data_IF_349989965160
#
_entry.id   IF_349989965160
#
_cell.length_a   1.000
_cell.length_b   1.000
_cell.length_c   1.000
_cell.angle_alpha   90.00
_cell.angle_beta   90.00
_cell.angle_gamma   90.00
#
_symmetry.space_group_name_H-M   'P 1'
#
loop_
_entity.id
_entity.type
_entity.pdbx_description
1 polymer ?
#
# COMPACT_ATOMS: atom_id res chain seq x y z
N UNK A 1 -45.82 -13.60 5.37
CA UNK A 1 -44.06 -13.83 4.96
C UNK A 1 -43.14 -12.73 4.32
N UNK A 2 -41.60 -12.37 5.14
CA UNK A 2 -41.31 -11.46 3.91
C UNK A 2 -39.95 -11.38 5.26
N UNK A 3 -38.74 -12.16 4.82
CA UNK A 3 -37.53 -12.41 5.28
C UNK A 3 -37.40 -10.90 5.11
N UNK A 4 -36.98 -10.05 6.44
CA UNK A 4 -36.03 -8.99 6.57
C UNK A 4 -34.90 -8.84 5.92
N UNK A 5 -34.24 -8.26 4.70
CA UNK A 5 -33.03 -8.59 4.12
C UNK A 5 -32.38 -7.90 5.06
N UNK A 6 -31.10 -8.45 5.14
CA UNK A 6 -29.63 -8.37 6.15
C UNK A 6 -28.94 -7.23 5.76
N UNK A 7 -29.89 -5.66 5.01
CA UNK A 7 -28.75 -5.24 5.18
C UNK A 7 -29.15 -3.64 5.52
N UNK A 8 -29.14 -3.26 6.95
CA UNK A 8 -28.81 -2.77 7.77
C UNK A 8 -27.76 -1.66 7.71
N UNK A 9 -28.82 -0.43 7.55
CA UNK A 9 -27.40 1.03 7.32
C UNK A 9 -27.61 1.49 8.84
N UNK A 10 -26.08 1.35 8.95
CA UNK A 10 -25.61 2.56 10.46
C UNK A 10 -25.29 4.11 10.22
N UNK A 11 -26.33 4.74 10.85
CA UNK A 11 -26.09 6.20 11.36
C UNK A 11 -25.90 6.43 12.70
N UNK A 12 -24.75 7.68 12.07
CA UNK A 12 -24.58 8.43 13.71
C UNK A 12 -25.27 9.46 13.82
N UNK A 13 -25.86 9.66 14.52
CA UNK A 13 -26.69 10.92 14.57
C UNK A 13 -25.75 11.87 16.35
N UNK A 14 -25.41 13.23 15.69
CA UNK A 14 -24.06 14.27 16.04
C UNK A 14 -24.95 15.09 17.05
N UNK A 15 -26.58 15.92 16.34
CA UNK A 15 -27.05 17.02 16.61
C UNK A 15 -28.15 16.44 17.01
N UNK A 16 -28.77 17.56 18.10
CA UNK A 16 -30.20 17.52 18.60
C UNK A 16 -31.43 17.92 17.35
N UNK A 17 -31.17 18.31 16.10
CA UNK A 17 -32.00 18.39 15.35
C UNK A 17 -31.75 17.06 14.55
N UNK A 18 -30.55 16.41 14.25
CA UNK A 18 -30.23 15.04 13.86
C UNK A 18 -31.01 14.08 14.19
N UNK A 19 -31.58 14.35 15.87
CA UNK A 19 -32.00 13.43 16.65
C UNK A 19 -33.57 13.48 16.08
N UNK A 20 -33.93 14.81 16.27
CA UNK A 20 -35.96 15.12 15.52
C UNK A 20 -35.80 14.68 14.29
N UNK A 21 -34.90 14.76 13.24
CA UNK A 21 -35.46 13.98 12.11
C UNK A 21 -35.28 12.68 11.82
N UNK A 22 -34.84 11.74 12.86
CA UNK A 22 -34.28 10.80 13.03
C UNK A 22 -35.59 9.57 13.34
N UNK A 23 -36.16 10.21 14.54
CA UNK A 23 -37.22 9.81 15.70
C UNK A 23 -38.62 10.49 14.87
N UNK A 24 -38.71 11.26 14.35
CA UNK A 24 -40.03 11.27 12.85
C UNK A 24 -40.34 10.55 12.18
N UNK A 25 -38.72 10.09 11.29
CA UNK A 25 -39.05 8.86 10.33
C UNK A 25 -39.54 7.55 11.30
N UNK A 26 -38.82 7.02 12.05
CA UNK A 26 -39.11 6.04 12.93
C UNK A 26 -40.33 6.26 13.21
N UNK A 27 -40.92 6.51 13.91
CA UNK A 27 -42.44 7.66 13.72
C UNK A 27 -43.45 7.27 12.87
N UNK A 28 -42.92 7.24 11.76
CA UNK A 28 -43.88 7.21 10.51
C UNK A 28 -43.53 6.16 9.91
N UNK A 29 -42.64 4.99 10.50
CA UNK A 29 -42.53 3.47 10.33
C UNK A 29 -41.84 3.77 8.37
N UNK A 30 -41.51 4.97 8.68
CA UNK A 30 -40.15 4.72 7.87
C UNK A 30 -38.73 4.36 7.83
N UNK A 31 -38.76 3.96 8.67
CA UNK A 31 -37.15 3.32 9.71
C UNK A 31 -37.74 2.32 10.30
N UNK A 32 -37.29 1.20 10.95
CA UNK A 32 -36.97 -0.07 11.08
C UNK A 32 -36.15 -0.06 12.11
N UNK A 33 -35.90 0.00 13.64
CA UNK A 33 -35.04 0.17 14.41
C UNK A 33 -35.07 -1.08 14.82
N UNK A 34 -33.15 -1.63 15.13
CA UNK A 34 -33.01 -3.12 16.07
C UNK A 34 -32.44 -2.51 17.19
N UNK A 35 -32.47 -3.43 18.00
CA UNK A 35 -31.42 -3.20 19.57
C UNK A 35 -30.47 -4.08 19.51
N UNK A 36 -30.51 -5.09 18.25
CA UNK A 36 -29.52 -6.05 17.69
C UNK A 36 -28.27 -5.39 17.37
N UNK A 37 -27.23 -4.78 18.09
CA UNK A 37 -26.56 -4.54 17.84
C UNK A 37 -24.99 -5.12 17.05
N UNK A 38 -24.89 -5.11 16.59
CA UNK A 38 -23.32 -6.41 16.37
C UNK A 38 -22.28 -5.37 15.78
N UNK A 39 -21.55 -5.01 16.62
CA UNK A 39 -20.39 -4.35 17.18
C UNK A 39 -19.13 -4.72 15.77
N UNK A 40 -19.40 -6.18 15.46
CA UNK A 40 -18.19 -6.22 14.77
C UNK A 40 -18.17 -5.74 13.37
N UNK A 41 -19.93 -6.05 13.17
CA UNK A 41 -20.33 -5.34 11.70
C UNK A 41 -20.29 -3.74 11.25
N UNK A 42 -20.31 -3.22 12.65
CA UNK A 42 -20.59 -1.50 12.37
C UNK A 42 -19.15 -1.17 12.46
N UNK A 43 -18.05 -2.07 12.96
CA UNK A 43 -16.85 -1.49 12.96
C UNK A 43 -16.36 -1.40 11.69
N UNK A 44 -16.41 -2.67 11.22
CA UNK A 44 -15.73 -3.23 9.96
C UNK A 44 -16.53 -2.26 8.55
N UNK A 45 -17.82 -1.57 8.84
CA UNK A 45 -18.22 -1.09 7.94
C UNK A 45 -17.48 0.95 7.97
N UNK A 46 -17.42 1.31 9.47
CA UNK A 46 -16.66 2.33 9.68
C UNK A 46 -15.36 2.09 9.00
N UNK A 47 -14.63 0.98 9.17
CA UNK A 47 -13.05 0.96 8.80
C UNK A 47 -13.34 1.00 7.16
N UNK A 48 -14.45 0.44 6.14
CA UNK A 48 -14.40 0.27 4.80
C UNK A 48 -14.93 2.00 4.28
N UNK A 49 -15.90 2.47 5.16
CA UNK A 49 -15.75 4.00 5.07
C UNK A 49 -14.38 4.79 4.76
N UNK A 50 -13.82 4.58 5.86
CA UNK A 50 -12.82 5.33 6.28
C UNK A 50 -11.74 4.68 5.16
N UNK A 51 -11.34 3.51 4.78
CA UNK A 51 -10.72 3.68 3.52
C UNK A 51 -11.10 4.08 2.11
N UNK A 52 -12.22 3.55 1.81
CA UNK A 52 -12.44 4.68 0.90
C UNK A 52 -12.65 6.22 0.71
N UNK A 53 -12.44 6.91 1.87
CA UNK A 53 -12.11 8.51 1.67
C UNK A 53 -10.55 8.62 1.88
N UNK A 54 -10.03 7.62 1.95
CA UNK A 54 -8.03 7.69 1.88
C UNK A 54 -7.72 7.24 0.84
N UNK A 55 -8.51 6.62 -0.47
CA UNK A 55 -8.17 6.50 -1.97
C UNK A 55 -6.82 7.20 -2.21
N UNK A 56 -5.89 6.15 -2.52
CA UNK A 56 -4.66 6.80 -2.94
C UNK A 56 -4.87 7.33 -4.58
N UNK A 57 -4.39 8.50 -4.36
CA UNK A 57 -4.48 8.86 -5.87
C UNK A 57 -3.44 8.41 -6.67
N UNK A 58 -3.61 8.62 -8.20
CA UNK A 58 -2.89 8.20 -8.81
C UNK A 58 -1.48 8.43 -9.21
N UNK A 59 -1.05 9.33 -9.16
CA UNK A 59 0.07 9.79 -9.03
C UNK A 59 0.46 9.24 -7.84
N UNK A 60 0.56 9.12 -6.47
CA UNK A 60 0.88 8.38 -5.41
C UNK A 60 0.98 6.79 -5.49
N UNK A 61 0.06 6.25 -6.12
CA UNK A 61 0.38 4.90 -6.92
C UNK A 61 1.42 4.93 -7.69
N UNK A 62 1.39 5.75 -9.11
CA UNK A 62 2.60 5.52 -9.93
C UNK A 62 3.97 5.80 -9.29
N UNK A 63 4.30 6.37 -8.56
CA UNK A 63 5.27 7.11 -7.51
C UNK A 63 5.85 6.29 -6.53
N UNK A 64 4.86 5.35 -6.14
CA UNK A 64 5.14 4.04 -5.28
C UNK A 64 5.63 2.59 -6.17
N UNK A 65 5.38 2.37 -7.20
CA UNK A 65 5.63 1.56 -8.25
C UNK A 65 7.25 1.90 -8.59
N UNK A 66 7.77 2.84 -8.48
CA UNK A 66 9.16 3.09 -8.78
C UNK A 66 9.94 2.80 -7.59
N UNK A 67 9.43 2.18 -6.90
CA UNK A 67 10.22 0.94 -5.63
C UNK A 67 9.89 -0.37 -5.49
N UNK A 68 9.35 -0.81 -6.90
CA UNK A 68 9.24 -2.49 -7.14
C UNK A 68 8.67 -2.65 -6.62
N UNK A 69 7.51 -2.13 -5.89
CA UNK A 69 6.28 -2.26 -5.38
C UNK A 69 5.02 -2.89 -6.35
N UNK A 70 4.65 -3.82 -6.26
CA UNK A 70 3.13 -4.46 -7.26
C UNK A 70 1.88 -3.46 -6.23
N UNK A 71 1.20 -3.22 -6.98
CA UNK A 71 -0.35 -2.64 -6.99
C UNK A 71 -0.73 -3.03 -5.74
N UNK A 72 -0.98 -4.19 -5.64
CA UNK A 72 -1.65 -5.06 -4.08
C UNK A 72 -0.71 -4.71 -3.44
N UNK A 73 0.72 -4.78 -2.96
CA UNK A 73 1.02 -4.27 -1.93
C UNK A 73 1.12 -3.03 -1.37
N UNK A 74 1.15 -2.11 -2.64
CA UNK A 74 0.95 -0.56 -2.26
C UNK A 74 -0.38 -0.59 -1.78
N UNK A 75 -1.65 -0.46 -2.08
CA UNK A 75 -2.83 -0.98 -1.62
C UNK A 75 -3.23 -2.02 -0.41
N UNK A 76 -2.49 -2.94 0.20
CA UNK A 76 -1.81 -3.88 1.28
C UNK A 76 -1.73 -2.67 2.15
N UNK A 77 -0.58 -1.64 2.08
CA UNK A 77 0.54 -0.85 3.13
C UNK A 77 -0.34 0.06 3.27
N UNK A 78 -1.48 0.79 2.12
CA UNK A 78 -2.04 2.12 2.65
C UNK A 78 -2.86 1.83 3.25
N UNK A 79 -3.84 0.75 3.23
CA UNK A 79 -4.73 0.35 3.70
C UNK A 79 -4.28 0.21 5.02
N UNK A 80 -3.60 -0.39 5.28
CA UNK A 80 -3.16 -0.67 6.63
C UNK A 80 -3.02 0.92 7.34
N UNK A 81 -2.30 1.91 6.68
CA UNK A 81 -2.02 3.02 7.37
C UNK A 81 -3.34 3.38 7.42
N UNK A 82 -4.58 3.32 6.85
CA UNK A 82 -5.80 3.95 7.17
C UNK A 82 -6.45 3.16 8.17
N UNK A 83 -6.08 2.28 8.17
CA UNK A 83 -6.91 1.20 9.18
C UNK A 83 -6.51 1.59 10.70
N UNK A 84 -4.84 2.21 10.68
CA UNK A 84 -3.97 1.62 11.97
C UNK A 84 -3.38 0.05 12.27
N UNK A 85 -4.77 -0.66 12.39
CA UNK A 85 -4.01 -1.85 12.78
C UNK A 85 -4.92 -2.97 11.84
N UNK A 86 -4.42 -3.71 11.71
CA UNK A 86 -5.31 -4.97 10.53
C UNK A 86 -5.29 -6.77 10.41
N UNK A 87 -6.38 -7.26 11.07
CA UNK A 87 -5.94 -8.80 10.61
C UNK A 87 -6.13 -9.15 8.63
N UNK A 88 -5.42 -10.32 8.01
CA UNK A 88 -5.78 -10.56 6.87
C UNK A 88 -6.89 -10.47 6.19
N UNK A 89 -7.74 -11.14 7.35
CA UNK A 89 -9.53 -11.54 6.68
C UNK A 89 -10.26 -9.77 6.47
N UNK A 90 -9.64 -9.10 7.94
CA UNK A 90 -10.19 -7.79 7.52
C UNK A 90 -9.52 -7.14 6.08
N UNK A 91 -8.01 -7.23 6.00
CA UNK A 91 -7.56 -6.52 4.84
C UNK A 91 -8.18 -7.14 3.51
N UNK A 92 -8.36 -8.59 3.23
CA UNK A 92 -9.10 -8.78 2.35
C UNK A 92 -10.42 -8.65 2.10
N UNK A 93 -11.39 -8.11 2.97
CA UNK A 93 -12.47 -7.47 3.45
C UNK A 93 -12.51 -6.46 2.70
N UNK A 94 -11.74 -5.55 3.41
CA UNK A 94 -11.82 -4.01 2.98
C UNK A 94 -10.97 -3.83 1.86
N UNK A 95 -10.30 -4.31 0.83
CA UNK A 95 -9.96 -4.51 0.08
C UNK A 95 -10.60 -4.85 -1.25
N UNK A 96 -11.62 -5.64 -0.69
CA UNK A 96 -12.25 -6.84 -1.86
C UNK A 96 -11.15 -7.75 -2.71
N UNK A 97 -10.05 -8.28 -2.25
CA UNK A 97 -9.07 -9.07 -2.56
C UNK A 97 -9.02 -10.26 -1.86
N UNK A 98 -8.68 -11.41 -2.74
CA UNK A 98 -8.25 -12.86 -2.13
C UNK A 98 -7.49 -12.95 -1.26
N UNK A 99 -7.89 -13.52 0.07
CA UNK A 99 -7.27 -13.28 1.04
C UNK A 99 -5.56 -14.20 0.62
N UNK A 100 -5.47 -14.53 0.16
CA UNK A 100 -3.82 -15.86 0.02
C UNK A 100 -2.77 -14.76 -0.82
N UNK A 101 -3.86 -13.81 -1.25
CA UNK A 101 -2.64 -12.64 -2.13
C UNK A 101 -2.75 -11.61 -1.24
N UNK A 102 -3.54 -11.16 0.15
CA UNK A 102 -3.10 -10.12 0.98
C UNK A 102 -2.29 -10.91 1.84
N UNK A 103 -1.93 -12.28 2.26
CA UNK A 103 -1.22 -12.90 2.95
C UNK A 103 0.33 -12.51 2.30
N UNK A 104 0.69 -13.00 0.64
CA UNK A 104 1.84 -13.02 0.50
C UNK A 104 2.25 -11.66 0.20
N UNK A 105 1.05 -10.16 -0.11
CA UNK A 105 1.42 -9.10 0.30
C UNK A 105 1.42 -8.53 1.11
N UNK A 106 1.68 -9.09 2.36
CA UNK A 106 2.17 -8.53 3.79
C UNK A 106 3.67 -9.50 4.20
N UNK A 107 3.69 -10.67 3.26
CA UNK A 107 5.17 -11.39 4.02
C UNK A 107 6.10 -10.80 3.01
N UNK A 108 5.89 -10.12 1.73
CA UNK A 108 6.47 -8.95 1.01
C UNK A 108 6.67 -8.14 1.40
N UNK A 109 5.99 -7.04 1.95
CA UNK A 109 5.89 -6.02 2.90
C UNK A 109 6.53 -5.91 4.35
N UNK A 110 6.87 -6.90 4.91
CA UNK A 110 7.04 -7.56 6.04
C UNK A 110 8.37 -7.81 5.81
N UNK A 111 9.52 -8.65 4.83
CA UNK A 111 10.80 -8.36 4.16
C UNK A 111 11.05 -7.10 3.93
N UNK A 112 10.95 -6.53 3.86
CA UNK A 112 11.03 -5.21 3.38
C UNK A 112 11.12 -4.15 5.13
N UNK A 113 10.41 -4.53 6.07
CA UNK A 113 10.17 -4.19 6.68
C UNK A 113 9.26 -2.45 6.86
N UNK A 114 7.95 -2.50 5.91
CA UNK A 114 7.60 -2.13 5.90
C UNK A 114 6.12 -1.93 6.69
N UNK A 115 5.52 -3.49 7.28
CA UNK A 115 4.72 -3.72 8.04
C UNK A 115 5.79 -4.58 9.31
N UNK A 116 4.85 -4.85 10.71
CA UNK A 116 5.08 -5.66 11.45
C UNK A 116 3.81 -6.49 12.07
N UNK A 117 4.09 -7.45 12.49
CA UNK A 117 3.29 -8.22 12.61
C UNK A 117 3.28 -9.26 14.64
N UNK A 118 2.05 -8.67 14.97
CA UNK A 118 2.06 -9.43 16.51
C UNK A 118 0.46 -10.13 16.66
N UNK A 119 0.90 -11.30 16.87
CA UNK A 119 -0.48 -11.83 17.15
C UNK A 119 -1.65 -12.33 16.09
N UNK A 120 -0.87 -12.34 14.65
CA UNK A 120 -1.73 -11.92 14.19
C UNK A 120 -2.61 -10.63 13.13
N UNK A 121 -2.31 -9.57 14.17
CA UNK A 121 -2.36 -8.13 13.71
C UNK A 121 -1.28 -7.82 13.16
N UNK A 122 -1.51 -6.78 12.06
CA UNK A 122 -0.92 -6.40 10.80
C UNK A 122 -0.85 -4.61 11.38
N UNK A 123 0.70 -4.12 11.24
CA UNK A 123 0.66 -2.67 12.08
C UNK A 123 1.86 -2.00 11.05
N UNK A 124 0.99 -0.88 9.89
CA UNK A 124 2.16 -0.17 9.08
C UNK A 124 3.06 0.32 9.70
N UNK A 125 4.63 0.06 9.24
CA UNK A 125 5.44 0.92 9.81
C UNK A 125 5.20 2.71 9.33
N UNK A 126 5.65 3.63 9.74
CA UNK A 126 5.86 4.92 9.66
C UNK A 126 6.18 5.33 8.17
N UNK A 127 5.28 5.94 7.48
CA UNK A 127 5.54 5.88 5.70
C UNK A 127 6.94 6.63 5.01
N UNK A 128 7.48 8.17 6.29
CA UNK A 128 8.31 8.76 6.00
C UNK A 128 9.68 7.47 6.39
N UNK A 129 9.50 6.65 7.41
CA UNK A 129 10.87 5.64 7.79
C UNK A 129 10.96 4.64 6.79
N UNK A 130 9.94 4.12 6.14
CA UNK A 130 10.20 3.09 4.95
C UNK A 130 10.66 3.88 3.76
N UNK A 131 9.89 5.02 3.06
CA UNK A 131 10.64 5.92 2.41
C UNK A 131 12.06 5.94 2.33
N UNK A 132 11.97 6.56 3.83
CA UNK A 132 14.12 7.10 4.39
C UNK A 132 14.44 5.65 3.82
N UNK A 133 14.51 4.49 4.39
CA UNK A 133 15.16 3.56 4.08
C UNK A 133 15.28 3.26 2.96
N UNK A 134 14.11 3.07 1.66
CA UNK A 134 14.27 2.62 0.41
C UNK A 134 15.03 3.70 -0.18
N UNK A 135 14.70 4.92 0.31
CA UNK A 135 15.80 5.96 -0.91
C UNK A 135 17.19 5.66 -0.09
N UNK A 136 17.59 5.12 0.49
CA UNK A 136 18.75 4.42 1.18
C UNK A 136 19.85 3.72 0.91
N UNK A 137 18.90 2.63 0.47
CA UNK A 137 18.93 1.14 0.01
C UNK A 137 19.38 1.25 -1.51
N UNK A 138 18.48 2.23 -2.13
CA UNK A 138 19.01 2.57 -3.72
C UNK A 138 20.05 3.29 -3.85
N UNK A 139 20.13 4.26 -2.88
CA UNK A 139 21.51 5.09 -3.14
C UNK A 139 22.62 4.16 -2.77
N UNK A 140 22.99 3.54 -1.77
CA UNK A 140 23.86 2.31 -1.67
C UNK A 140 24.09 1.85 -3.08
N UNK A 141 23.15 0.69 -3.19
CA UNK A 141 22.98 -0.25 -4.30
C UNK A 141 23.45 0.50 -5.68
N UNK A 142 23.49 1.64 -6.33
CA UNK A 142 23.34 2.79 -6.85
C UNK A 142 25.51 3.00 -7.38
N UNK A 143 25.61 3.56 -6.19
CA UNK A 143 26.93 3.59 -5.63
C UNK A 143 27.39 2.15 -6.24
N UNK A 144 27.36 1.54 -5.41
CA UNK A 144 27.92 0.29 -5.91
C UNK A 144 28.48 0.13 -7.24
N UNK A 145 27.61 0.16 -8.00
CA UNK A 145 27.59 -0.57 -9.15
C UNK A 145 28.45 0.32 -10.14
N UNK A 146 28.13 2.13 -10.17
CA UNK A 146 29.00 2.77 -10.10
C UNK A 146 30.33 2.33 -9.64
N UNK A 147 30.58 2.23 -8.73
CA UNK A 147 31.91 2.06 -8.21
C UNK A 147 32.52 1.06 -9.42
N UNK A 148 32.12 -0.17 -9.54
CA UNK A 148 32.03 -1.57 -10.21
C UNK A 148 32.33 -1.08 -11.80
N UNK A 149 31.61 -0.16 -12.23
CA UNK A 149 31.55 0.08 -13.61
C UNK A 149 32.78 0.61 -13.67
N UNK A 150 33.36 1.74 -12.54
CA UNK A 150 34.49 2.42 -13.36
C UNK A 150 35.63 2.02 -12.55
N UNK A 151 35.73 1.05 -11.43
CA UNK A 151 37.26 0.43 -11.11
C UNK A 151 37.21 -0.88 -12.47
N UNK A 152 36.20 -1.63 -12.49
CA UNK A 152 36.49 -2.72 -13.09
C UNK A 152 35.64 -2.89 -14.40
N UNK A 153 35.29 -2.61 -14.78
CA UNK A 153 34.38 -3.08 -16.24
C UNK A 153 35.38 -2.00 -17.27
N UNK A 154 35.22 -0.46 -17.39
CA UNK A 154 35.67 0.13 -18.02
C UNK A 154 37.22 0.27 -17.90
N UNK A 155 37.79 -0.25 -17.78
CA UNK A 155 39.40 -0.30 -17.41
C UNK A 155 39.57 -1.36 -18.76
N UNK A 156 38.75 -2.68 -18.33
CA UNK A 156 39.31 -3.87 -19.11
C UNK A 156 38.41 -3.58 -20.70
N UNK A 157 37.09 -2.97 -20.64
CA UNK A 157 36.35 -2.68 -22.08
C UNK A 157 37.79 -1.39 -22.79
N UNK A 158 38.26 -0.03 -21.96
CA UNK A 158 39.55 0.29 -22.79
C UNK A 158 40.69 -0.39 -22.86
N UNK A 159 41.16 -1.02 -21.94
CA UNK A 159 42.15 -2.23 -22.73
C UNK A 159 42.12 -2.86 -24.22
N UNK A 160 40.72 -3.65 -24.24
CA UNK A 160 40.34 -4.62 -24.69
C UNK A 160 40.26 -3.41 -26.42
N UNK A 161 39.72 -2.11 -26.57
CA UNK A 161 39.35 -1.28 -27.15
C UNK A 161 41.04 -0.56 -27.63
N UNK A 162 41.78 -0.44 -27.31
CA UNK A 162 43.37 -0.12 -27.33
C UNK A 162 43.82 -1.36 -28.20
N UNK A 163 43.74 -2.08 -27.36
CA UNK A 163 44.26 -3.81 -28.21
C UNK A 163 43.95 -3.62 -29.58
N UNK A 164 42.79 -3.88 -29.79
CA UNK A 164 41.90 -4.12 -30.89
C UNK A 164 42.10 -2.92 -31.96
N UNK A 165 42.41 -1.88 -32.02
CA UNK A 165 42.67 -0.89 -32.51
C UNK A 165 43.67 -0.05 -32.49
N UNK A 166 44.69 -0.53 -32.12
CA UNK A 166 45.85 0.52 -32.03
C UNK A 166 46.89 0.12 -33.68
N UNK A 167 46.59 -0.33 -34.51
CA UNK A 167 46.62 0.02 -35.74
C UNK A 167 46.35 1.04 -36.48
N UNK A 168 44.84 1.50 -36.13
CA UNK A 168 44.06 2.60 -36.29
C UNK A 168 44.02 4.04 -35.75
N UNK A 169 44.69 3.82 -34.27
CA UNK A 169 45.37 4.33 -33.42
C UNK A 169 46.63 5.05 -34.06
N UNK A 170 47.19 4.38 -34.41
CA UNK A 170 48.81 4.49 -35.26
C UNK A 170 48.53 5.29 -36.17
N UNK A 171 47.78 5.07 -37.41
CA UNK A 171 47.40 5.99 -38.59
C UNK A 171 47.17 7.16 -38.32
N UNK A 172 45.73 7.45 -37.46
CA UNK A 172 45.37 8.60 -36.93
C UNK A 172 46.33 9.69 -36.33
N UNK A 173 47.62 9.23 -35.92
CA UNK A 173 48.52 9.75 -35.27
C UNK A 173 49.34 10.62 -36.33
N UNK A 174 49.82 10.10 -37.63
CA UNK A 174 50.19 10.69 -38.78
C UNK A 174 49.65 11.09 -39.45
N UNK A 175 48.63 11.68 -39.37
CA UNK A 175 48.21 13.11 -40.39
C UNK A 175 47.99 14.04 -39.45
#
# INVERSE_FOLDING_TARGET
SGASSNDWNSVILRTDIGVNIFNDAVKRNRLTISDNIDLLKLEKIAFRKKTQITQIDEKTLNTMRLLDLSEIEIKTYTSLISLGRASESLLSEVMKVDKNLVIKSLENLKQREWVVSSDGIYISVDPTLVINNEISKLRKIFLEKISILNSDVLPKLESMFVRNNIDQLRHNKKM
#
